data_IF_122971632917
#
_entry.id   IF_122971632917
#
_cell.length_a   1.000
_cell.length_b   1.000
_cell.length_c   1.000
_cell.angle_alpha   90.00
_cell.angle_beta   90.00
_cell.angle_gamma   90.00
#
_symmetry.space_group_name_H-M   'P 1'
#
loop_
_entity.id
_entity.type
_entity.pdbx_description
1 polymer ?
#
# COMPACT_ATOMS: atom_id res chain seq x y z
N UNK A 1 15.03 21.48 -54.81
CA UNK A 1 14.24 20.44 -54.75
C UNK A 1 12.90 20.59 -54.35
N UNK A 2 11.60 20.48 -55.29
CA UNK A 2 10.07 21.71 -55.00
C UNK A 2 9.92 20.20 -54.64
N UNK A 3 9.14 19.95 -53.20
CA UNK A 3 8.29 18.45 -52.48
C UNK A 3 6.58 18.86 -53.22
N UNK A 4 6.43 17.69 -53.96
CA UNK A 4 4.89 17.78 -54.68
C UNK A 4 4.40 17.71 -52.94
N UNK A 5 3.04 18.73 -53.04
CA UNK A 5 2.31 18.92 -51.87
C UNK A 5 1.15 17.55 -51.90
N UNK A 6 0.97 16.61 -52.80
CA UNK A 6 0.95 15.18 -52.19
C UNK A 6 1.48 14.21 -52.07
N UNK A 7 3.14 14.65 -51.85
CA UNK A 7 4.15 14.01 -51.42
C UNK A 7 4.13 14.70 -49.71
N UNK A 8 4.18 15.68 -50.08
CA UNK A 8 4.35 16.30 -48.01
C UNK A 8 2.65 16.25 -47.37
N UNK A 9 1.74 15.75 -47.71
CA UNK A 9 0.54 15.54 -47.46
C UNK A 9 0.17 13.70 -47.00
N UNK A 10 1.13 12.84 -47.79
CA UNK A 10 1.23 11.48 -47.79
C UNK A 10 2.16 11.54 -46.20
N UNK A 11 3.34 12.45 -46.48
CA UNK A 11 4.01 12.06 -44.85
C UNK A 11 3.49 12.63 -43.96
N UNK A 12 2.70 13.89 -44.15
CA UNK A 12 1.79 14.10 -42.74
C UNK A 12 0.83 13.10 -42.39
N UNK A 13 0.35 12.52 -42.92
CA UNK A 13 -0.94 11.27 -43.00
C UNK A 13 0.17 10.20 -42.20
N UNK A 14 1.16 10.11 -42.59
CA UNK A 14 1.91 8.62 -42.33
C UNK A 14 2.68 9.31 -40.90
N UNK A 15 2.99 10.59 -40.49
CA UNK A 15 3.49 10.62 -39.11
C UNK A 15 2.54 10.79 -38.28
N UNK A 16 0.97 11.55 -38.45
CA UNK A 16 -0.19 11.22 -37.94
C UNK A 16 -0.31 10.13 -37.99
N UNK A 17 -0.44 9.28 -38.46
CA UNK A 17 -0.52 7.53 -38.22
C UNK A 17 0.31 7.03 -37.57
N UNK A 18 1.59 7.21 -37.66
CA UNK A 18 2.58 6.98 -36.38
C UNK A 18 2.78 7.77 -35.15
N UNK A 19 2.22 8.58 -34.70
CA UNK A 19 2.16 9.39 -33.25
C UNK A 19 1.07 9.32 -33.02
N UNK A 20 -0.34 8.54 -33.92
CA UNK A 20 -1.50 7.69 -32.78
C UNK A 20 -0.59 6.31 -32.22
N UNK A 21 -0.24 5.80 -32.49
CA UNK A 21 0.53 5.41 -31.18
C UNK A 21 1.46 6.15 -30.10
N UNK A 22 0.29 6.79 -29.66
CA UNK A 22 0.35 7.57 -28.04
C UNK A 22 0.25 6.14 -27.33
N UNK A 23 1.50 6.14 -27.07
CA UNK A 23 1.66 5.59 -25.04
C UNK A 23 0.96 4.47 -25.10
N UNK A 24 1.24 3.14 -25.55
CA UNK A 24 1.50 1.68 -24.82
C UNK A 24 2.58 1.55 -24.29
N UNK A 25 2.15 2.75 -22.85
CA UNK A 25 3.04 1.88 -21.95
C UNK A 25 1.91 1.28 -21.13
N UNK A 26 2.24 -0.04 -21.37
CA UNK A 26 1.36 -0.90 -20.39
C UNK A 26 1.51 -0.76 -18.98
N UNK A 27 0.14 0.01 -18.53
CA UNK A 27 0.27 0.31 -16.92
C UNK A 27 -0.88 -0.98 -16.52
N UNK A 28 0.55 -2.28 -16.20
CA UNK A 28 0.05 -3.28 -15.93
C UNK A 28 -0.94 -3.08 -14.62
N UNK A 29 -1.74 -3.78 -14.12
CA UNK A 29 -2.18 -3.85 -13.00
C UNK A 29 -1.30 -3.86 -11.80
N UNK A 30 -1.02 -3.10 -11.18
CA UNK A 30 -0.11 -3.54 -9.94
C UNK A 30 -0.28 -4.43 -9.04
N UNK A 31 -1.62 -5.04 -9.27
CA UNK A 31 -2.30 -6.12 -8.36
C UNK A 31 -2.37 -7.32 -9.19
N UNK A 32 -1.85 -7.57 -10.48
CA UNK A 32 -1.79 -8.60 -11.25
C UNK A 32 -1.22 -9.85 -10.64
N UNK A 33 -1.77 -10.78 -11.23
CA UNK A 33 -1.24 -11.85 -9.94
C UNK A 33 -1.29 -11.63 -8.58
N UNK A 34 -2.06 -11.03 -7.80
CA UNK A 34 -2.50 -11.02 -6.73
C UNK A 34 -3.65 -11.31 -6.15
N UNK A 35 -4.09 -12.23 -4.78
CA UNK A 35 -5.51 -12.42 -4.36
C UNK A 35 -5.80 -11.18 -3.42
N UNK A 36 -6.81 -10.22 -3.85
CA UNK A 36 -7.25 -9.77 -2.43
C UNK A 36 -7.86 -10.39 -1.04
N UNK A 37 -7.22 -10.54 0.11
CA UNK A 37 -7.50 -10.85 0.99
C UNK A 37 -7.94 -9.89 1.74
N UNK A 38 -9.06 -10.09 2.27
CA UNK A 38 -10.13 -8.99 3.32
C UNK A 38 -9.38 -9.34 4.72
N UNK A 39 -9.17 -8.18 5.35
CA UNK A 39 -8.86 -7.72 6.76
C UNK A 39 -9.77 -7.79 7.27
N UNK A 40 -10.02 -8.10 8.88
CA UNK A 40 -11.82 -8.20 9.99
C UNK A 40 -10.78 -8.05 10.96
N UNK A 41 -11.78 -7.39 12.13
CA UNK A 41 -11.57 -6.73 13.13
C UNK A 41 -11.01 -7.98 13.98
N UNK A 42 -11.20 -9.60 13.81
CA UNK A 42 -10.40 -10.43 14.26
C UNK A 42 -9.24 -11.20 13.72
N UNK A 43 -8.76 -10.08 12.28
CA UNK A 43 -7.38 -10.28 12.26
C UNK A 43 -6.65 -9.40 12.30
N UNK A 44 -6.84 -8.42 13.20
CA UNK A 44 -6.43 -7.74 14.59
C UNK A 44 -5.68 -7.74 16.15
N UNK A 45 -4.49 -7.89 15.94
CA UNK A 45 -4.02 -8.07 17.48
C UNK A 45 -3.25 -6.99 18.07
N UNK A 46 -4.07 -5.91 18.68
CA UNK A 46 -3.87 -4.59 18.98
C UNK A 46 -2.53 -4.80 20.64
N UNK A 47 -1.48 -4.51 19.98
CA UNK A 47 -0.28 -4.48 21.52
C UNK A 47 -0.27 -3.02 21.75
N UNK A 48 -0.45 -2.63 23.22
CA UNK A 48 0.06 -1.81 23.51
C UNK A 48 0.53 -1.61 24.58
N UNK A 49 1.15 -1.12 25.94
CA UNK A 49 1.74 -0.96 27.30
C UNK A 49 1.66 -2.15 28.13
N UNK A 50 1.61 -2.75 28.36
CA UNK A 50 1.44 -3.73 29.40
C UNK A 50 0.10 -3.14 30.74
N UNK A 51 0.64 -2.38 31.44
CA UNK A 51 -0.12 -1.31 32.33
C UNK A 51 -0.74 -0.58 31.95
N UNK A 52 -1.44 0.24 30.28
CA UNK A 52 -2.03 1.20 30.06
C UNK A 52 -3.11 0.53 29.56
N UNK A 53 -4.41 0.78 29.90
CA UNK A 53 -5.70 0.79 29.30
C UNK A 53 -5.73 1.40 27.74
N UNK A 54 -5.76 0.20 27.09
CA UNK A 54 -6.45 -0.02 25.36
C UNK A 54 -6.79 0.76 25.02
N UNK A 55 -8.10 1.92 25.17
CA UNK A 55 -8.79 3.12 24.82
C UNK A 55 -7.82 4.27 25.23
N UNK A 56 -6.53 3.96 26.26
CA UNK A 56 -5.92 5.68 25.98
C UNK A 56 -4.92 5.30 25.04
N UNK A 57 -4.36 4.77 24.26
CA UNK A 57 -3.42 4.29 23.44
C UNK A 57 -3.83 3.75 21.81
N UNK A 58 -5.44 3.60 21.94
CA UNK A 58 -5.66 3.25 20.59
C UNK A 58 -7.50 3.77 20.55
N UNK A 59 -7.92 4.07 18.92
CA UNK A 59 -9.09 4.55 18.69
C UNK A 59 -9.65 3.81 17.68
N UNK A 60 -10.66 3.14 17.24
CA UNK A 60 -10.98 2.90 16.09
C UNK A 60 -12.48 3.82 16.07
N UNK A 61 -12.50 4.48 15.06
CA UNK A 61 -13.52 5.45 14.60
C UNK A 61 -14.04 5.69 12.82
N UNK A 62 -15.07 4.76 12.46
CA UNK A 62 -15.08 4.71 10.56
C UNK A 62 -13.70 4.36 10.09
N UNK A 63 -13.23 3.38 10.44
CA UNK A 63 -12.25 2.95 9.51
C UNK A 63 -10.99 3.69 10.14
N UNK A 64 -10.73 4.44 10.46
CA UNK A 64 -9.52 5.65 11.06
C UNK A 64 -8.79 4.82 12.30
N UNK A 65 -7.90 3.61 12.30
CA UNK A 65 -7.68 3.29 13.49
C UNK A 65 -6.03 4.56 13.92
N UNK A 66 -6.28 5.07 15.01
CA UNK A 66 -5.45 6.18 15.86
C UNK A 66 -4.87 5.20 17.08
N UNK A 67 -3.19 6.03 17.15
CA UNK A 67 -2.48 5.01 17.99
C UNK A 67 -1.77 6.15 18.43
N UNK A 68 -1.63 5.99 19.81
CA UNK A 68 -0.68 6.96 20.25
C UNK A 68 0.10 5.89 21.38
N UNK A 69 1.35 6.76 21.03
CA UNK A 69 2.54 6.16 21.93
C UNK A 69 3.58 7.29 22.71
N UNK A 70 4.08 7.14 23.90
CA UNK A 70 4.49 8.13 24.66
C UNK A 70 5.73 7.56 25.01
N UNK A 71 6.51 8.87 25.44
CA UNK A 71 8.26 8.30 25.89
C UNK A 71 8.24 7.60 27.21
N UNK A 72 7.00 7.97 28.05
CA UNK A 72 7.22 7.34 29.48
C UNK A 72 6.14 6.12 29.39
N UNK A 73 5.81 5.88 28.13
CA UNK A 73 5.07 4.18 28.18
C UNK A 73 5.76 3.33 28.93
N UNK A 74 5.12 1.56 29.04
CA UNK A 74 5.77 0.64 29.26
C UNK A 74 6.31 0.14 27.86
N UNK A 75 7.05 -0.70 27.88
CA UNK A 75 6.68 -2.19 26.83
C UNK A 75 5.36 -2.55 26.48
N UNK A 76 5.78 -3.85 25.77
CA UNK A 76 4.53 -4.65 25.32
C UNK A 76 3.85 -5.40 26.49
N UNK A 77 5.57 -5.93 27.02
CA UNK A 77 5.45 -7.06 27.96
C UNK A 77 6.43 -6.90 29.18
N UNK A 78 6.01 -7.11 30.80
CA UNK A 78 6.82 -7.16 31.85
C UNK A 78 8.40 -7.62 31.13
N UNK A 79 9.29 -6.68 32.31
CA UNK A 79 10.55 -7.16 31.68
C UNK A 79 11.31 -6.99 30.39
N UNK A 80 10.77 -6.68 29.00
CA UNK A 80 11.44 -5.88 28.10
C UNK A 80 12.07 -5.10 27.50
N UNK A 81 13.12 -5.27 27.38
CA UNK A 81 14.29 -3.60 27.30
C UNK A 81 13.48 -2.99 26.05
N UNK A 82 12.23 -3.70 25.39
CA UNK A 82 12.38 -2.99 24.29
C UNK A 82 11.43 -1.36 24.38
N UNK A 83 11.99 -0.45 23.38
CA UNK A 83 11.09 0.52 23.59
C UNK A 83 9.35 0.52 23.56
N UNK A 84 8.60 1.66 23.98
CA UNK A 84 7.25 1.60 24.43
C UNK A 84 6.47 1.12 22.66
N UNK A 85 5.41 0.81 22.79
CA UNK A 85 4.91 0.47 21.21
C UNK A 85 3.39 0.83 21.40
N UNK A 86 2.43 1.33 20.92
CA UNK A 86 1.31 1.02 20.20
C UNK A 86 0.78 0.44 18.79
N UNK A 87 0.25 -0.80 18.44
CA UNK A 87 1.23 -1.45 17.02
C UNK A 87 -0.58 -2.21 16.68
N UNK A 88 -0.77 -2.92 15.68
CA UNK A 88 -1.81 -3.73 15.25
C UNK A 88 -0.86 -4.57 14.69
N UNK A 89 -1.27 -6.06 15.05
CA UNK A 89 -0.36 -7.44 14.62
C UNK A 89 -1.43 -7.42 13.53
N UNK A 90 -1.09 -7.90 12.40
CA UNK A 90 -2.29 -8.90 11.53
C UNK A 90 -1.74 -10.16 11.73
N UNK A 91 -2.47 -11.10 12.48
CA UNK A 91 -2.87 -12.43 12.48
C UNK A 91 -3.87 -13.46 11.19
N UNK A 92 -3.39 -14.50 11.32
CA UNK A 92 -4.01 -15.31 10.51
C UNK A 92 -3.27 -14.99 8.93
N UNK A 93 -2.61 -14.04 8.73
CA UNK A 93 -1.93 -13.68 7.36
C UNK A 93 -0.29 -13.72 7.87
N UNK A 94 0.31 -14.67 8.61
CA UNK A 94 1.48 -14.44 8.85
C UNK A 94 2.19 -15.26 7.65
N UNK A 95 3.55 -14.21 7.44
CA UNK A 95 4.81 -14.39 6.46
C UNK A 95 5.41 -15.87 6.99
N UNK A 96 4.62 -16.83 6.26
CA UNK A 96 5.26 -18.19 6.35
C UNK A 96 6.26 -18.63 5.13
N UNK A 97 6.14 -18.04 3.75
CA UNK A 97 6.70 -18.72 2.79
C UNK A 97 6.95 -17.70 1.78
N UNK A 98 8.05 -17.65 0.87
CA UNK A 98 8.67 -16.33 -0.36
C UNK A 98 7.71 -15.62 -1.10
N UNK A 99 6.40 -15.90 -0.83
CA UNK A 99 5.34 -15.12 -1.71
C UNK A 99 5.10 -13.70 -0.74
N UNK A 100 5.22 -12.70 -2.23
CA UNK A 100 5.56 -11.30 -1.54
C UNK A 100 4.20 -10.57 -0.79
N UNK A 101 3.92 -10.23 0.13
CA UNK A 101 2.86 -9.64 0.42
C UNK A 101 2.49 -7.80 0.28
N UNK A 102 1.63 -7.25 -0.16
CA UNK A 102 1.44 -6.22 -0.37
C UNK A 102 0.21 -5.18 0.34
N UNK A 103 0.37 -4.04 0.80
CA UNK A 103 -0.97 -3.15 1.44
C UNK A 103 -0.62 -2.09 0.52
N UNK A 104 -2.35 -1.84 -0.11
CA UNK A 104 -2.19 -0.87 -1.09
C UNK A 104 -2.77 0.39 0.04
N UNK A 105 -2.54 1.12 0.12
CA UNK A 105 -3.06 2.62 1.08
C UNK A 105 -3.54 3.50 0.31
#
# INVERSE_FOLDING_TARGET
>A
MMVSNCSTLLIIVAVVVCLKDEWLVCGADPTDGFSEVPLTDDTFDLQKPFNTPLSHRYNDSDGIHSFWVYTNDKPFKPGSSTRPRTEVRIKGHDYSSGIWQFEVS
#
